data_IF_232280223348
#
_entry.id   IF_232280223348
#
_cell.length_a   1.000
_cell.length_b   1.000
_cell.length_c   1.000
_cell.angle_alpha   90.00
_cell.angle_beta   90.00
_cell.angle_gamma   90.00
#
_symmetry.space_group_name_H-M   'P 1'
#
loop_
_entity.id
_entity.type
_entity.pdbx_description
1 polymer ?
#
# COMPACT_ATOMS: atom_id res chain seq x y z
N UNK A 1 7.47 -27.80 10.90
CA UNK A 1 7.29 -26.08 10.46
C UNK A 1 6.62 -26.61 9.25
N UNK A 2 5.42 -26.78 8.88
CA UNK A 2 4.93 -26.78 7.06
C UNK A 2 5.31 -25.05 6.86
N UNK A 3 6.43 -25.32 5.61
CA UNK A 3 6.54 -24.30 4.99
C UNK A 3 5.10 -23.47 4.38
N UNK A 4 4.79 -22.47 4.86
CA UNK A 4 3.59 -21.43 4.40
C UNK A 4 3.76 -21.43 2.34
N UNK A 5 2.94 -21.98 1.96
CA UNK A 5 2.72 -22.48 0.68
C UNK A 5 1.99 -21.10 -0.30
N UNK A 6 2.47 -20.31 -0.93
CA UNK A 6 1.83 -19.21 -2.02
C UNK A 6 0.85 -20.10 -2.89
N UNK A 7 -0.35 -19.36 -2.80
CA UNK A 7 -1.11 -20.06 -3.98
C UNK A 7 -1.92 -19.21 -4.53
N UNK A 8 -1.33 -18.47 -5.63
CA UNK A 8 -2.38 -17.34 -6.53
C UNK A 8 -2.89 -17.50 -7.59
N UNK A 9 -4.02 -19.01 -7.57
CA UNK A 9 -5.11 -19.12 -7.80
C UNK A 9 -6.20 -18.26 -7.51
N UNK A 10 -6.52 -17.90 -6.38
CA UNK A 10 -7.44 -16.86 -5.03
C UNK A 10 -7.03 -15.43 -4.84
N UNK A 11 -5.91 -14.60 -6.22
CA UNK A 11 -6.22 -13.51 -5.57
C UNK A 11 -7.11 -12.58 -5.95
N UNK A 12 -7.55 -11.93 -4.63
CA UNK A 12 -8.74 -11.20 -4.49
C UNK A 12 -8.97 -10.20 -6.20
N UNK A 13 -10.08 -10.29 -6.33
CA UNK A 13 -10.62 -9.29 -7.35
C UNK A 13 -10.16 -7.93 -7.25
N UNK A 14 -10.16 -6.73 -7.51
CA UNK A 14 -10.09 -5.73 -7.31
C UNK A 14 -9.02 -4.99 -6.74
N UNK A 15 -7.77 -5.98 -6.14
CA UNK A 15 -6.93 -6.35 -5.52
C UNK A 15 -7.29 -6.28 -3.67
N UNK A 16 -8.91 -6.98 -3.78
CA UNK A 16 -9.83 -6.89 -2.64
C UNK A 16 -9.64 -5.92 -1.92
N UNK A 17 -10.06 -4.17 -2.68
CA UNK A 17 -10.39 -3.35 -2.00
C UNK A 17 -12.09 -3.23 -1.10
N UNK A 18 -11.79 -2.60 -0.18
CA UNK A 18 -13.37 -2.79 0.86
C UNK A 18 -14.49 -1.87 -0.28
N UNK A 19 -15.59 -2.85 -0.34
CA UNK A 19 -17.08 -2.14 -1.15
C UNK A 19 -17.34 -0.73 -0.93
N UNK A 20 -16.88 -0.66 0.60
CA UNK A 20 -17.63 0.54 0.96
C UNK A 20 -16.52 2.12 0.36
N UNK A 21 -15.40 2.26 -0.29
CA UNK A 21 -14.35 3.20 -0.53
C UNK A 21 -14.13 3.18 -1.99
N UNK A 22 -14.74 4.15 -2.36
CA UNK A 22 -14.31 4.65 -4.02
C UNK A 22 -12.62 4.36 -4.64
N UNK A 23 -12.29 3.25 -4.08
CA UNK A 23 -11.30 2.78 -4.75
C UNK A 23 -11.21 1.89 -5.98
N UNK A 24 -12.53 1.95 -6.94
CA UNK A 24 -11.84 0.74 -8.19
C UNK A 24 -11.94 1.58 -9.23
N UNK A 25 -11.94 2.57 -9.07
CA UNK A 25 -11.34 3.59 -10.56
C UNK A 25 -9.69 3.77 -9.70
N UNK A 26 -9.57 3.75 -8.74
CA UNK A 26 -8.10 3.77 -8.28
C UNK A 26 -7.10 2.61 -8.88
N UNK A 27 -7.43 1.27 -8.72
CA UNK A 27 -7.14 0.12 -8.65
C UNK A 27 -7.30 -0.34 -10.75
N UNK A 28 -8.08 0.25 -10.85
CA UNK A 28 -8.21 0.27 -12.46
C UNK A 28 -7.46 0.99 -13.35
N UNK A 29 -7.16 2.05 -12.59
CA UNK A 29 -6.12 3.24 -13.06
C UNK A 29 -4.67 2.85 -12.98
N UNK A 30 -4.21 1.89 -11.71
CA UNK A 30 -3.31 0.86 -11.41
C UNK A 30 -2.82 -0.25 -12.97
N UNK A 31 -3.71 -0.70 -12.55
CA UNK A 31 -3.71 -1.99 -13.61
C UNK A 31 -3.42 -1.24 -15.11
N UNK A 32 -4.27 -0.17 -15.49
CA UNK A 32 -4.22 0.31 -16.79
C UNK A 32 -2.95 0.51 -16.72
N UNK A 33 -2.07 1.19 -15.43
CA UNK A 33 -0.75 1.72 -16.22
C UNK A 33 0.24 1.10 -16.13
N UNK A 34 0.21 -0.39 -15.69
CA UNK A 34 1.21 -1.89 -16.15
C UNK A 34 1.05 -2.40 -17.63
N UNK A 35 1.41 -2.07 -18.60
CA UNK A 35 1.74 -2.60 -19.50
C UNK A 35 2.28 -4.39 -19.48
N UNK A 36 1.59 -4.77 -19.91
CA UNK A 36 2.03 -6.27 -19.78
C UNK A 36 3.01 -6.79 -20.19
N UNK A 37 3.93 -6.47 -21.44
CA UNK A 37 5.33 -6.49 -21.49
C UNK A 37 6.59 -5.98 -20.65
N UNK A 38 5.91 -4.70 -19.83
CA UNK A 38 6.61 -4.43 -19.03
C UNK A 38 6.90 -5.40 -17.44
N UNK A 39 5.48 -5.94 -17.05
CA UNK A 39 5.41 -6.86 -16.42
C UNK A 39 6.31 -7.94 -16.51
N UNK A 40 5.92 -8.70 -17.95
CA UNK A 40 6.69 -9.98 -18.76
C UNK A 40 8.09 -9.84 -17.95
N UNK A 41 8.58 -9.20 -18.53
CA UNK A 41 9.87 -8.59 -18.12
C UNK A 41 10.56 -8.45 -16.91
N UNK A 42 9.69 -7.99 -16.25
CA UNK A 42 9.84 -7.86 -14.27
C UNK A 42 10.25 -9.46 -14.02
N UNK A 43 9.03 -9.74 -14.14
CA UNK A 43 8.59 -11.41 -13.81
C UNK A 43 10.09 -12.40 -14.28
N UNK A 44 10.42 -12.28 -15.18
CA UNK A 44 11.45 -13.53 -15.92
C UNK A 44 12.39 -12.85 -15.10
N UNK A 45 12.84 -11.50 -15.11
CA UNK A 45 13.84 -10.95 -14.09
C UNK A 45 13.73 -10.99 -12.83
N UNK A 46 13.09 -11.21 -12.29
CA UNK A 46 13.08 -10.80 -11.11
C UNK A 46 13.13 -12.76 -10.75
N UNK A 47 12.93 -13.71 -11.14
CA UNK A 47 13.08 -15.18 -11.14
C UNK A 47 14.22 -15.40 -11.38
N UNK A 48 15.09 -14.94 -12.34
CA UNK A 48 17.05 -15.37 -12.55
C UNK A 48 17.18 -14.96 -11.29
N UNK A 49 17.02 -13.45 -10.87
CA UNK A 49 17.83 -13.18 -9.38
C UNK A 49 17.53 -13.38 -8.24
N UNK A 50 16.40 -14.01 -8.06
CA UNK A 50 15.66 -14.76 -6.30
C UNK A 50 15.41 -16.11 -7.02
N UNK A 51 16.28 -16.73 -7.31
CA UNK A 51 15.71 -18.50 -7.95
C UNK A 51 14.99 -19.39 -6.60
N UNK A 52 14.71 -18.59 -5.70
CA UNK A 52 14.28 -19.80 -4.73
C UNK A 52 12.38 -19.35 -4.31
N UNK A 53 12.29 -18.24 -5.35
CA UNK A 53 10.58 -17.71 -5.43
C UNK A 53 10.36 -18.40 -6.58
N UNK A 54 8.87 -18.43 -5.94
CA UNK A 54 8.09 -19.69 -7.15
C UNK A 54 7.24 -18.59 -8.02
N UNK A 55 6.75 -19.24 -9.28
CA UNK A 55 5.82 -18.25 -9.84
C UNK A 55 4.50 -18.01 -8.94
N UNK A 56 4.31 -18.39 -7.88
CA UNK A 56 2.69 -18.38 -7.25
C UNK A 56 3.28 -17.06 -6.15
N UNK A 57 4.50 -17.62 -5.40
CA UNK A 57 5.37 -16.71 -4.41
C UNK A 57 5.66 -14.87 -5.39
N UNK A 58 5.91 -14.92 -6.19
CA UNK A 58 6.10 -13.98 -7.36
C UNK A 58 4.45 -13.11 -7.59
N UNK A 59 3.47 -14.03 -8.24
CA UNK A 59 2.71 -13.36 -8.06
C UNK A 59 1.90 -12.69 -6.83
N UNK A 60 1.81 -13.45 -5.86
CA UNK A 60 1.48 -12.77 -4.81
C UNK A 60 2.24 -12.02 -4.00
N UNK A 61 3.55 -11.49 -4.32
CA UNK A 61 4.25 -10.64 -3.78
C UNK A 61 3.87 -9.25 -4.83
N UNK A 62 4.01 -9.37 -6.32
CA UNK A 62 3.62 -8.59 -6.99
C UNK A 62 2.33 -7.99 -6.80
N UNK A 63 1.47 -8.59 -6.38
CA UNK A 63 0.27 -8.46 -6.21
C UNK A 63 0.33 -7.25 -4.61
N UNK A 64 1.02 -7.92 -3.73
CA UNK A 64 1.06 -6.71 -2.42
C UNK A 64 1.52 -5.82 -2.73
N UNK A 65 2.65 -5.44 -3.58
CA UNK A 65 3.49 -4.25 -4.43
C UNK A 65 2.38 -3.19 -4.81
N UNK A 66 1.30 -3.65 -5.99
CA UNK A 66 0.19 -3.08 -6.27
C UNK A 66 -0.54 -2.56 -5.36
N UNK A 67 -0.76 -3.08 -4.03
CA UNK A 67 -1.58 -2.66 -3.16
C UNK A 67 -0.75 -1.47 -2.60
N UNK A 68 0.71 -1.39 -2.14
CA UNK A 68 1.34 -0.92 -1.51
C UNK A 68 1.75 0.49 -2.59
N UNK A 69 1.18 0.33 -3.82
CA UNK A 69 1.53 1.27 -4.74
C UNK A 69 0.19 2.31 -4.66
N UNK A 70 -0.95 1.40 -4.66
CA UNK A 70 -2.24 2.30 -4.10
C UNK A 70 -2.37 3.20 -2.63
N UNK A 71 -2.02 2.50 -1.67
CA UNK A 71 -1.57 3.39 -0.62
C UNK A 71 -0.56 4.30 -0.64
N UNK A 72 0.29 4.12 -1.50
CA UNK A 72 1.87 5.45 -1.55
C UNK A 72 1.12 6.12 -2.48
N UNK A 73 -0.19 6.25 -3.40
CA UNK A 73 -0.82 7.19 -3.88
C UNK A 73 -2.00 7.78 -2.92
N UNK A 74 -2.14 7.34 -1.99
CA UNK A 74 -3.44 7.74 -1.19
C UNK A 74 -2.43 8.72 -0.20
N UNK A 75 -1.85 8.18 0.74
CA UNK A 75 -1.15 9.10 1.89
C UNK A 75 0.54 9.53 1.51
N UNK A 76 0.91 10.40 2.12
CA UNK A 76 1.82 11.05 2.33
C UNK A 76 3.01 10.37 2.40
N UNK A 77 3.08 9.64 3.84
CA UNK A 77 3.77 8.72 4.51
C UNK A 77 3.39 7.58 4.52
N UNK A 78 4.21 6.49 3.93
CA UNK A 78 4.17 5.34 3.74
C UNK A 78 5.19 4.52 3.57
N UNK A 79 6.02 3.85 5.10
CA UNK A 79 7.30 3.29 4.65
C UNK A 79 7.12 1.91 4.35
N UNK A 80 7.91 1.56 3.79
CA UNK A 80 8.24 -0.70 2.73
C UNK A 80 8.61 -1.34 4.31
N UNK A 81 7.78 -2.36 4.90
CA UNK A 81 7.94 -3.30 5.55
C UNK A 81 8.20 -4.77 5.01
N UNK A 82 8.50 -4.54 3.94
CA UNK A 82 8.60 -5.78 3.41
C UNK A 82 9.74 -5.95 2.30
N UNK A 83 10.48 -6.43 2.72
CA UNK A 83 11.76 -6.78 1.87
C UNK A 83 11.55 -7.49 0.78
N UNK A 84 10.42 -8.65 1.33
CA UNK A 84 10.57 -9.07 -0.49
C UNK A 84 9.36 -8.49 -1.33
N UNK A 85 8.42 -7.68 -1.32
CA UNK A 85 7.77 -6.75 -1.92
C UNK A 85 8.37 -5.82 -2.19
N UNK A 86 10.04 -5.21 -1.22
CA UNK A 86 10.65 -3.83 -1.65
C UNK A 86 11.81 -4.12 -3.24
N UNK A 87 12.38 -5.57 -2.88
CA UNK A 87 13.11 -6.20 -3.56
C UNK A 87 12.07 -6.68 -5.38
N UNK A 88 11.12 -6.67 -5.59
CA UNK A 88 10.00 -6.86 -6.85
C UNK A 88 10.39 -4.80 -7.17
N UNK A 89 9.87 -4.04 -6.53
CA UNK A 89 9.88 -2.55 -6.33
C UNK A 89 11.31 -2.36 -7.02
N UNK A 90 12.38 -2.57 -6.34
CA UNK A 90 13.53 -2.78 -7.28
C UNK A 90 14.00 -3.11 -8.46
N UNK A 91 13.65 -4.01 -8.72
CA UNK A 91 13.71 -4.89 -10.17
C UNK A 91 12.69 -4.03 -11.10
N UNK A 92 11.70 -3.30 -10.33
CA UNK A 92 10.93 -2.13 -11.30
C UNK A 92 11.64 -1.28 -11.43
N UNK A 93 12.71 -0.64 -10.87
CA UNK A 93 13.25 0.23 -11.20
C UNK A 93 14.37 0.00 -12.20
N UNK A 94 14.83 -0.97 -12.57
CA UNK A 94 15.59 -1.09 -13.59
C UNK A 94 15.28 -0.90 -14.75
N UNK A 95 14.15 -0.92 -14.96
CA UNK A 95 13.06 -0.76 -16.57
C UNK A 95 13.19 1.05 -16.20
N UNK A 96 13.67 1.90 -16.24
CA UNK A 96 13.54 3.17 -16.36
C UNK A 96 12.08 3.98 -16.59
N UNK A 97 12.44 3.60 -18.44
CA UNK A 97 11.78 4.19 -19.17
C UNK A 97 10.16 4.05 -18.09
N UNK A 98 9.78 2.35 -18.48
CA UNK A 98 8.51 1.79 -17.81
C UNK A 98 8.05 2.14 -16.58
N UNK A 99 9.33 2.27 -15.95
CA UNK A 99 8.56 2.82 -14.56
C UNK A 99 8.21 4.51 -14.32
N UNK A 100 8.92 4.70 -15.23
CA UNK A 100 8.19 6.68 -15.23
C UNK A 100 6.80 6.65 -15.95
N UNK A 101 6.89 6.04 -16.97
CA UNK A 101 5.66 5.52 -17.47
C UNK A 101 4.30 5.37 -16.93
N UNK A 102 4.76 4.14 -15.90
CA UNK A 102 3.82 3.75 -14.97
C UNK A 102 3.53 5.21 -14.20
N UNK A 103 4.67 5.40 -13.09
CA UNK A 103 4.66 6.45 -12.56
C UNK A 103 3.38 7.76 -12.53
N UNK A 104 3.65 7.85 -14.02
CA UNK A 104 3.07 9.18 -14.34
C UNK A 104 1.72 9.46 -15.21
N UNK A 105 1.64 7.42 -15.34
CA UNK A 105 0.27 7.07 -16.10
C UNK A 105 -1.09 7.40 -14.58
N UNK A 106 0.19 5.94 -13.65
CA UNK A 106 -0.85 5.97 -12.36
C UNK A 106 -1.15 7.53 -11.80
N UNK A 107 -0.24 7.88 -11.37
CA UNK A 107 -0.03 8.98 -9.96
C UNK A 107 -0.20 10.24 -10.90
N UNK A 108 0.01 10.50 -11.92
CA UNK A 108 0.58 11.64 -12.55
C UNK A 108 2.07 12.25 -12.07
N UNK A 109 3.15 11.67 -11.22
CA UNK A 109 4.06 12.35 -10.87
C UNK A 109 4.90 10.82 -10.60
N UNK A 110 6.20 11.04 -10.41
CA UNK A 110 7.10 10.13 -10.12
C UNK A 110 7.10 9.36 -8.58
N UNK A 111 6.79 7.77 -8.28
CA UNK A 111 6.90 7.23 -7.23
C UNK A 111 8.21 7.22 -6.28
N UNK A 112 8.65 7.91 -6.21
CA UNK A 112 10.27 8.02 -5.16
C UNK A 112 10.09 7.10 -4.70
N UNK A 113 10.95 5.46 -4.90
CA UNK A 113 11.52 4.76 -3.85
C UNK A 113 12.51 5.43 -3.08
N UNK A 114 12.13 5.33 -1.98
CA UNK A 114 13.26 6.13 -0.54
C UNK A 114 14.00 4.33 -0.26
N UNK A 115 15.48 4.09 -0.35
CA UNK A 115 15.73 2.91 0.34
C UNK A 115 15.44 2.97 1.69
N UNK A 116 15.21 1.82 2.38
CA UNK A 116 15.28 2.00 3.87
C UNK A 116 16.92 2.52 4.84
N UNK A 117 18.00 2.86 4.30
CA UNK A 117 19.46 2.92 4.72
C UNK A 117 19.26 3.13 6.56
N UNK A 118 18.57 4.22 6.46
CA UNK A 118 18.04 4.36 8.13
C UNK A 118 16.83 5.00 8.69
N UNK A 119 16.03 4.51 8.14
CA UNK A 119 14.94 5.39 8.78
C UNK A 119 14.55 3.98 9.88
N UNK A 120 14.71 4.79 11.29
CA UNK A 120 14.21 4.18 12.33
C UNK A 120 12.56 4.18 11.80
N UNK A 121 12.38 2.86 11.43
CA UNK A 121 11.17 2.64 11.57
C UNK A 121 10.29 2.86 12.72
N UNK A 122 10.02 4.08 12.98
CA UNK A 122 9.04 4.31 14.55
C UNK A 122 7.85 3.62 14.56
N UNK A 123 8.05 2.94 15.91
CA UNK A 123 6.69 2.19 15.85
C UNK A 123 5.30 3.23 15.57
N UNK A 124 5.50 4.20 15.73
CA UNK A 124 3.97 4.43 15.01
C UNK A 124 3.64 4.32 13.43
N UNK A 125 4.65 4.94 12.73
CA UNK A 125 4.54 4.57 11.14
C UNK A 125 4.00 3.35 10.96
N UNK A 126 4.48 2.34 11.59
CA UNK A 126 4.43 0.87 11.78
C UNK A 126 2.80 0.89 11.49
N UNK A 127 2.29 1.01 12.80
CA UNK A 127 1.00 1.42 13.36
C UNK A 127 -0.08 2.14 11.96
N UNK A 128 0.33 2.95 11.59
CA UNK A 128 -0.26 4.03 10.99
C UNK A 128 -0.56 3.03 9.50
N UNK A 129 0.76 2.55 9.14
CA UNK A 129 0.74 1.69 7.98
C UNK A 129 0.23 0.44 7.95
N UNK A 130 -0.15 -0.51 9.17
CA UNK A 130 -1.21 -1.19 9.00
C UNK A 130 -2.56 -0.92 9.64
N UNK A 131 -2.86 0.30 10.25
CA UNK A 131 -4.45 0.83 10.08
C UNK A 131 -4.73 0.58 8.94
N UNK A 132 -3.71 1.80 8.26
CA UNK A 132 -4.56 2.09 6.47
C UNK A 132 -4.87 1.03 5.39
N UNK A 133 -3.98 -0.08 5.59
CA UNK A 133 -3.75 -1.20 5.27
C UNK A 133 -5.07 -2.12 5.28
N UNK A 134 -5.96 -2.14 6.98
CA UNK A 134 -6.58 -2.88 6.72
C UNK A 134 -7.47 -2.10 6.70
N UNK A 135 -8.07 -0.80 6.87
CA UNK A 135 -8.53 -0.13 5.97
C UNK A 135 -9.39 -0.28 4.93
N UNK A 136 -8.04 -0.18 3.74
CA UNK A 136 -8.41 -0.25 2.18
C UNK A 136 -8.69 -1.88 1.75
N UNK A 137 -8.17 -2.58 2.47
CA UNK A 137 -8.05 -3.98 2.01
C UNK A 137 -8.54 -5.19 2.59
N UNK A 138 -8.85 -6.59 2.08
CA UNK A 138 -8.90 -7.61 2.58
C UNK A 138 -7.78 -8.51 2.89
N UNK A 139 -7.10 -8.72 3.67
CA UNK A 139 -5.82 -9.50 3.90
C UNK A 139 -5.97 -10.44 3.73
N UNK A 140 -4.97 -11.32 3.17
CA UNK A 140 -5.42 -13.02 3.02
C UNK A 140 -4.32 -13.45 3.58
N UNK A 141 -4.03 -15.19 3.79
CA UNK A 141 -3.09 -15.74 4.47
C UNK A 141 -1.31 -15.61 4.13
N UNK A 142 -1.25 -15.18 2.43
CA UNK A 142 0.07 -14.45 1.93
C UNK A 142 0.26 -13.12 2.55
N UNK A 143 -0.86 -12.12 2.59
CA UNK A 143 -0.83 -10.92 3.27
C UNK A 143 -0.02 -10.75 4.78
N UNK A 144 -0.69 -11.52 5.56
CA UNK A 144 -0.11 -11.50 6.95
C UNK A 144 1.51 -12.09 6.82
N UNK A 145 1.58 -12.72 6.10
CA UNK A 145 3.37 -13.39 5.96
C UNK A 145 4.15 -12.25 4.97
N UNK A 146 3.88 -11.95 4.03
CA UNK A 146 4.50 -10.98 3.60
C UNK A 146 4.86 -9.55 4.06
N UNK A 147 3.85 -9.14 4.86
CA UNK A 147 3.83 -7.68 5.86
C UNK A 147 4.18 -8.23 7.05
N UNK A 148 4.61 -9.37 7.40
CA UNK A 148 5.20 -9.89 8.43
C UNK A 148 4.16 -9.44 10.13
N UNK A 149 3.15 -9.73 9.56
CA UNK A 149 1.61 -9.64 10.76
C UNK A 149 1.20 -8.09 10.56
N UNK A 150 0.33 -7.35 10.73
CA UNK A 150 -0.02 -6.63 11.37
C UNK A 150 -0.29 -6.17 12.67
N UNK A 151 -0.90 -4.78 13.38
CA UNK A 151 -1.54 -4.75 14.77
C UNK A 151 -0.34 -5.14 15.44
N UNK A 152 1.26 -5.16 15.39
CA UNK A 152 2.34 -5.24 16.21
C UNK A 152 2.77 -4.21 17.04
N UNK A 153 2.58 -3.43 16.63
CA UNK A 153 2.94 -1.64 16.61
C UNK A 153 1.65 -0.77 16.95
N UNK A 154 1.91 0.11 18.05
CA UNK A 154 1.25 1.18 18.48
C UNK A 154 0.81 2.00 17.00
N UNK A 155 -0.03 2.62 16.81
CA UNK A 155 -0.35 4.15 16.45
C UNK A 155 -0.42 5.20 17.00
N UNK A 156 0.23 6.09 16.67
CA UNK A 156 0.49 7.54 17.43
C UNK A 156 -0.60 8.24 18.23
N UNK A 157 -0.31 8.06 19.66
CA UNK A 157 -1.42 8.87 20.33
C UNK A 157 -1.88 10.08 20.93
N UNK A 158 -0.83 11.00 19.91
CA UNK A 158 -0.70 11.84 19.48
C UNK A 158 -1.66 12.06 18.55
N UNK A 159 -1.93 11.64 17.37
CA UNK A 159 -2.96 11.59 16.05
C UNK A 159 -4.49 10.99 16.92
N UNK A 160 -4.19 10.10 17.15
CA UNK A 160 -5.51 9.84 18.16
C UNK A 160 -5.55 10.73 18.94
N UNK A 161 -5.62 11.16 19.73
CA UNK A 161 -6.00 12.25 20.74
C UNK A 161 -6.49 13.44 20.11
N UNK A 162 -5.74 14.31 19.33
CA UNK A 162 -6.05 14.96 18.26
C UNK A 162 -6.73 15.21 17.18
N UNK A 163 -7.30 13.82 16.71
CA UNK A 163 -8.56 13.26 16.07
C UNK A 163 -9.50 13.83 16.39
N UNK A 164 -10.11 15.13 15.86
CA UNK A 164 -11.34 15.56 15.97
C UNK A 164 -11.77 16.37 14.29
N UNK A 165 -13.31 16.11 14.58
CA UNK A 165 -14.19 16.48 13.41
C UNK A 165 -12.95 18.13 12.83
N UNK A 166 -12.92 18.70 14.08
CA UNK A 166 -12.35 20.31 13.87
C UNK A 166 -11.06 20.34 13.37
N UNK A 167 -9.93 19.39 13.31
CA UNK A 167 -8.96 19.42 13.10
C UNK A 167 -8.74 18.65 11.87
N UNK A 168 -9.85 18.38 11.17
CA UNK A 168 -9.66 17.31 10.21
C UNK A 168 -9.31 17.74 9.10
N UNK A 169 -9.35 18.77 8.48
CA UNK A 169 -9.06 19.75 7.16
C UNK A 169 -7.78 19.68 7.23
N UNK A 170 -7.04 20.02 8.68
CA UNK A 170 -5.88 19.68 8.82
C UNK A 170 -4.77 18.78 8.24
N UNK A 171 -5.79 17.34 9.27
CA UNK A 171 -5.13 15.91 9.29
C UNK A 171 -5.48 15.83 7.35
N UNK A 172 -6.32 16.20 7.00
CA UNK A 172 -6.72 15.54 5.68
C UNK A 172 -5.49 16.12 4.57
N UNK A 173 -4.34 17.40 4.90
CA UNK A 173 -3.31 18.05 3.84
C UNK A 173 -2.34 17.42 4.62
N UNK A 174 -1.90 17.16 6.07
CA UNK A 174 -1.34 16.06 6.48
C UNK A 174 -0.98 14.80 6.00
N UNK A 175 -2.07 14.01 6.34
CA UNK A 175 -1.81 12.68 5.78
C UNK A 175 -1.96 12.22 4.49
N UNK A 176 -2.60 12.73 3.55
CA UNK A 176 -3.58 12.53 2.39
C UNK A 176 -3.01 13.52 1.02
N UNK A 177 -2.51 12.62 0.06
CA UNK A 177 -1.89 13.29 -1.34
C UNK A 177 -3.29 13.72 -1.87
N UNK A 178 -3.83 15.20 -1.53
CA UNK A 178 -4.81 15.54 -2.39
C UNK A 178 -5.01 15.59 -3.66
N UNK A 179 -4.03 16.13 -4.08
CA UNK A 179 -3.98 16.20 -6.18
C UNK A 179 -3.78 14.87 -6.46
N UNK A 180 -3.39 14.11 -6.01
CA UNK A 180 -3.23 12.79 -6.54
C UNK A 180 -4.53 11.97 -6.60
N UNK A 181 -5.03 11.90 -5.13
CA UNK A 181 -6.75 11.67 -4.95
C UNK A 181 -7.89 12.41 -5.93
N UNK A 182 -7.76 13.34 -6.30
CA UNK A 182 -8.41 13.92 -7.12
C UNK A 182 -8.71 13.87 -8.44
N UNK A 183 -6.99 13.19 -8.87
CA UNK A 183 -6.87 12.91 -10.64
C UNK A 183 -7.30 11.48 -10.56
N UNK A 184 -7.09 10.59 -9.66
CA UNK A 184 -7.62 9.34 -9.30
C UNK A 184 -9.45 8.70 -9.05
N UNK A 185 -10.28 10.36 -8.82
CA UNK A 185 -11.38 10.11 -8.67
C UNK A 185 -11.72 9.87 -7.32
N UNK A 186 -11.09 9.56 -6.26
CA UNK A 186 -11.00 9.28 -5.09
C UNK A 186 -10.82 10.34 -4.10
N UNK A 187 -11.64 11.55 -4.18
CA UNK A 187 -11.07 12.82 -2.92
C UNK A 187 -12.02 12.95 -1.82
N UNK A 188 -12.92 11.81 -1.64
CA UNK A 188 -13.96 11.26 -0.74
C UNK A 188 -12.93 10.50 -0.05
N UNK A 189 -12.09 9.71 -0.43
CA UNK A 189 -11.46 8.67 0.68
C UNK A 189 -10.95 9.21 1.74
N UNK A 190 -9.62 10.29 1.47
CA UNK A 190 -9.52 10.74 3.42
C UNK A 190 -10.36 11.17 4.17
N UNK A 191 -11.68 12.10 3.82
CA UNK A 191 -13.17 12.22 4.76
C UNK A 191 -13.51 10.63 5.82
N UNK A 192 -13.60 9.52 3.97
CA UNK A 192 -14.33 8.68 4.89
C UNK A 192 -13.53 7.65 6.25
N UNK A 193 -12.04 7.80 5.79
CA UNK A 193 -10.92 6.96 7.14
C UNK A 193 -10.69 8.18 7.95
N UNK A 194 -11.20 9.42 8.09
CA UNK A 194 -10.83 10.43 9.20
C UNK A 194 -11.82 10.30 10.01
N UNK A 195 -13.12 9.91 9.15
CA UNK A 195 -14.07 9.59 9.78
C UNK A 195 -14.29 8.67 10.93
N UNK A 196 -13.56 7.52 10.06
CA UNK A 196 -13.16 6.35 10.92
C UNK A 196 -12.24 5.85 12.39
N UNK A 197 -11.19 7.69 12.00
CA UNK A 197 -9.94 7.36 12.83
C UNK A 197 -10.79 8.16 14.35
N UNK A 198 -11.64 9.23 13.82
CA UNK A 198 -12.63 9.74 14.91
C UNK A 198 -13.26 8.97 15.79
N UNK A 199 -13.88 7.96 14.78
CA UNK A 199 -14.68 6.64 16.26
C UNK A 199 -14.05 5.83 17.11
N UNK A 200 -12.73 5.28 15.86
CA UNK A 200 -11.52 4.70 16.55
C UNK A 200 -10.97 5.60 17.79
N UNK A 201 -10.80 6.94 18.11
CA UNK A 201 -10.25 7.85 19.05
C UNK A 201 -11.30 8.05 20.17
N UNK A 202 -12.79 7.63 20.05
CA UNK A 202 -13.87 7.97 21.01
C UNK A 202 -13.92 6.55 21.79
N UNK A 203 -13.69 5.59 21.11
CA UNK A 203 -13.60 4.28 21.48
C UNK A 203 -12.15 3.72 22.61
N UNK A 204 -11.30 4.87 22.00
CA UNK A 204 -10.29 4.22 23.29
C UNK A 204 -9.85 5.51 24.47
N UNK A 205 -10.83 6.15 24.27
CA UNK A 205 -10.74 7.48 25.32
C UNK A 205 -12.13 6.53 26.34
N UNK A 206 -12.56 5.57 26.49
CA UNK A 206 -13.84 5.24 27.28
C UNK A 206 -12.45 3.91 28.22
N UNK A 207 -11.49 3.60 27.75
CA UNK A 207 -10.72 2.46 28.58
C UNK A 207 -9.53 3.25 29.37
#
# INVERSE_FOLDING_TARGET
MHDFVYNSKNLPELLGVKKDLPLVSVVKKLEASMEKEYIIFLKNRFLKNYTEVTDDEFECLFFELKRYFVIKSIVRNAPMFSNQVDNIWHEMLMFTKDYQKFCYTFSGEMIHHTPNVEVVQDAYSRGWFDWIYLQLFEPTAYTWKIWNGFLLAPMDKDILKNMKFENSLLYKTILFKMDTLKSLNAEELPDLLLARLIELSALTKNV
#
